data_IF_406439631562
#
_entry.id   IF_406439631562
#
_cell.length_a   1.000
_cell.length_b   1.000
_cell.length_c   1.000
_cell.angle_alpha   90.00
_cell.angle_beta   90.00
_cell.angle_gamma   90.00
#
_symmetry.space_group_name_H-M   'P 1'
#
loop_
_entity.id
_entity.type
_entity.pdbx_description
1 polymer ?
#
# COMPACT_ATOMS: atom_id res chain seq x y z
N UNK A 1 16.96 -30.32 12.80
CA UNK A 1 17.98 -29.56 12.10
C UNK A 1 16.57 -28.74 11.32
N UNK A 2 16.14 -27.61 11.89
CA UNK A 2 15.20 -26.65 10.63
C UNK A 2 16.05 -25.49 10.16
N UNK A 3 16.11 -25.33 9.05
CA UNK A 3 16.87 -24.52 8.07
C UNK A 3 16.26 -23.02 8.52
N UNK A 4 16.44 -22.20 8.83
CA UNK A 4 16.00 -20.66 9.04
C UNK A 4 16.76 -19.66 7.67
N UNK A 5 15.81 -19.24 6.91
CA UNK A 5 15.65 -19.24 5.81
C UNK A 5 16.41 -17.49 6.38
N UNK A 6 17.33 -17.28 5.87
CA UNK A 6 17.81 -15.76 5.66
C UNK A 6 17.39 -15.01 4.50
N UNK A 7 16.23 -14.29 4.68
CA UNK A 7 15.80 -13.42 4.01
C UNK A 7 16.82 -12.29 3.75
N UNK A 8 17.19 -12.32 1.98
CA UNK A 8 17.93 -11.64 1.57
C UNK A 8 17.74 -9.73 2.25
N UNK A 9 18.97 -9.11 2.24
CA UNK A 9 18.54 -7.50 2.41
C UNK A 9 17.45 -6.71 1.79
N UNK A 10 16.60 -6.83 2.06
CA UNK A 10 15.38 -6.17 0.96
C UNK A 10 15.67 -4.47 1.24
N UNK A 11 16.00 -4.37 0.13
CA UNK A 11 16.59 -2.69 -0.62
C UNK A 11 15.53 -1.70 -0.59
N UNK A 12 14.94 -1.52 0.50
CA UNK A 12 13.93 -0.48 0.34
C UNK A 12 14.96 0.46 0.65
N UNK A 13 14.47 2.00 -0.60
CA UNK A 13 14.88 2.71 -0.67
C UNK A 13 14.68 3.69 0.42
N UNK A 14 15.37 4.81 0.93
CA UNK A 14 14.80 5.90 2.11
C UNK A 14 14.32 7.08 1.50
N UNK A 15 13.53 7.94 2.22
CA UNK A 15 12.63 9.06 1.77
C UNK A 15 12.75 9.76 2.66
N UNK A 16 12.60 11.13 2.68
CA UNK A 16 12.74 12.14 3.77
C UNK A 16 11.32 12.20 4.41
N UNK A 17 10.89 12.47 5.28
CA UNK A 17 9.21 12.81 5.92
C UNK A 17 9.47 14.13 6.03
N UNK A 18 7.92 14.24 5.06
CA UNK A 18 8.17 16.02 5.12
C UNK A 18 5.59 15.72 5.14
N UNK A 19 5.23 16.50 5.47
CA UNK A 19 3.81 17.17 5.87
C UNK A 19 2.96 16.70 4.26
N UNK A 20 3.73 16.48 2.54
CA UNK A 20 3.34 16.40 1.51
C UNK A 20 3.64 14.87 1.10
N UNK A 21 4.21 13.64 2.25
CA UNK A 21 4.18 12.86 2.02
C UNK A 21 3.03 11.54 2.27
N UNK A 22 2.62 10.27 1.71
CA UNK A 22 1.67 9.74 2.28
C UNK A 22 2.77 8.80 2.97
N UNK A 23 2.54 9.03 4.30
CA UNK A 23 3.02 8.20 5.30
C UNK A 23 1.96 7.24 5.91
N UNK A 24 2.57 5.71 5.64
CA UNK A 24 1.97 4.42 5.98
C UNK A 24 2.19 3.42 6.76
N UNK A 25 1.53 3.04 7.72
CA UNK A 25 2.52 2.14 8.95
C UNK A 25 2.05 0.45 8.35
N UNK A 26 2.81 -0.31 7.91
CA UNK A 26 2.23 -2.03 7.63
C UNK A 26 2.73 -2.71 9.19
N UNK A 27 1.66 -2.97 9.18
CA UNK A 27 1.73 -4.53 10.14
C UNK A 27 0.85 -4.89 10.54
N UNK A 28 1.67 -6.43 10.65
CA UNK A 28 0.46 -7.70 10.29
C UNK A 28 -0.50 -7.81 8.77
N UNK A 29 0.03 -7.55 8.12
CA UNK A 29 -1.33 -6.85 7.01
C UNK A 29 -1.86 -6.15 7.11
N UNK A 30 -1.99 -5.33 7.67
CA UNK A 30 -2.96 -4.11 7.76
C UNK A 30 -2.05 -2.76 8.01
N UNK A 31 -2.12 -1.73 6.89
CA UNK A 31 -1.90 -0.89 6.23
C UNK A 31 -2.63 0.19 6.47
N UNK A 32 -1.90 1.08 7.62
CA UNK A 32 -2.55 2.60 7.98
C UNK A 32 -1.99 3.98 7.68
N UNK A 33 -2.73 4.57 7.85
CA UNK A 33 -2.43 6.08 7.35
C UNK A 33 -1.83 6.72 9.14
N UNK A 34 -1.55 7.86 9.34
CA UNK A 34 -1.07 9.02 10.05
C UNK A 34 -2.41 9.16 11.00
N UNK A 35 -3.43 9.32 9.94
CA UNK A 35 -4.57 9.33 10.82
C UNK A 35 -5.57 8.76 11.37
N UNK A 36 -4.67 7.32 11.56
CA UNK A 36 -5.34 5.76 11.65
C UNK A 36 -6.32 5.45 11.06
N UNK A 37 -6.64 5.79 9.82
CA UNK A 37 -7.42 4.98 8.27
C UNK A 37 -6.63 3.92 8.06
N UNK A 38 -7.04 2.89 7.58
CA UNK A 38 -6.97 1.76 7.18
C UNK A 38 -6.99 2.03 5.58
N UNK A 39 -6.12 1.00 5.27
CA UNK A 39 -6.65 1.00 3.61
C UNK A 39 -7.30 -0.33 3.12
N UNK A 40 -8.07 0.37 2.64
CA UNK A 40 -8.91 -1.44 2.09
C UNK A 40 -8.88 -1.30 0.42
N UNK A 41 -9.55 -2.04 -0.54
CA UNK A 41 -9.80 -2.27 -1.61
C UNK A 41 -11.64 -2.64 -1.56
N UNK A 42 -12.12 -1.21 -2.19
CA UNK A 42 -13.60 -2.22 -2.21
C UNK A 42 -14.32 -2.54 -3.02
N UNK A 43 -15.69 -2.95 -3.24
CA UNK A 43 -16.30 -3.38 -4.40
C UNK A 43 -15.95 -2.43 -5.52
N UNK A 44 -15.87 -1.50 -5.72
CA UNK A 44 -15.62 -0.31 -6.74
C UNK A 44 -14.10 -0.67 -7.45
N UNK A 45 -13.51 -1.58 -6.73
CA UNK A 45 -12.00 -1.85 -7.05
C UNK A 45 -10.87 -0.82 -6.36
N UNK A 46 -11.06 0.65 -6.00
CA UNK A 46 -10.90 1.89 -5.80
C UNK A 46 -9.84 1.36 -4.34
N UNK A 47 -8.53 1.64 -4.19
CA UNK A 47 -7.86 1.57 -3.18
C UNK A 47 -7.80 3.47 -2.13
N UNK A 48 -8.45 2.97 -0.85
CA UNK A 48 -8.81 3.98 -0.25
C UNK A 48 -8.27 4.18 1.18
N UNK A 49 -8.96 5.06 1.65
CA UNK A 49 -8.65 5.22 3.07
C UNK A 49 -9.44 5.21 3.76
N UNK A 50 -10.10 4.36 4.71
CA UNK A 50 -11.40 4.33 5.43
C UNK A 50 -10.94 4.64 7.02
N UNK A 51 -11.76 5.78 7.69
CA UNK A 51 -11.82 5.70 9.39
C UNK A 51 -12.65 4.26 9.88
N UNK A 52 -11.98 4.09 10.73
CA UNK A 52 -12.63 2.36 11.36
C UNK A 52 -13.55 3.07 12.30
N UNK A 53 -14.91 2.21 12.79
CA UNK A 53 -15.50 2.59 13.24
C UNK A 53 -15.48 0.58 14.48
N UNK A 54 -15.56 0.72 15.25
CA UNK A 54 -15.66 -0.05 16.44
C UNK A 54 -15.48 -1.92 15.95
N UNK A 55 -16.42 -1.86 14.63
CA UNK A 55 -16.32 -3.61 13.95
C UNK A 55 -15.36 -3.97 13.44
N UNK A 56 -14.04 -3.32 12.75
CA UNK A 56 -13.63 -2.92 12.17
C UNK A 56 -12.04 -4.30 12.48
N UNK A 57 -12.41 -5.20 13.50
CA UNK A 57 -11.55 -6.65 14.17
C UNK A 57 -11.41 -7.47 12.90
N UNK A 58 -11.97 -7.29 11.63
CA UNK A 58 -12.51 -7.93 10.63
C UNK A 58 -12.12 -7.43 9.31
N UNK A 59 -10.83 -6.42 9.18
CA UNK A 59 -10.19 -5.71 7.88
C UNK A 59 -9.38 -6.79 7.46
N UNK A 60 -9.65 -6.92 6.10
CA UNK A 60 -8.57 -8.44 5.56
C UNK A 60 -6.66 -7.33 5.60
N UNK A 61 -6.47 -8.69 6.53
CA UNK A 61 -5.02 -8.33 6.44
C UNK A 61 -4.23 -8.93 5.37
N UNK A 62 -4.52 -7.93 4.14
CA UNK A 62 -4.06 -8.37 3.17
C UNK A 62 -2.77 -8.11 2.28
N UNK A 63 -2.56 -6.57 3.23
CA UNK A 63 -1.34 -5.84 2.63
C UNK A 63 0.39 -6.69 2.70
N UNK A 64 1.34 -6.65 1.75
CA UNK A 64 2.58 -6.57 2.13
C UNK A 64 3.48 -6.43 1.54
N UNK A 65 4.60 -5.95 1.66
CA UNK A 65 6.09 -5.66 0.46
C UNK A 65 6.39 -7.08 0.29
N UNK A 66 6.96 -6.54 -0.96
CA UNK A 66 7.56 -7.90 -1.54
C UNK A 66 9.00 -7.90 -1.58
N UNK A 67 9.52 -8.58 -2.12
CA UNK A 67 11.36 -9.15 -1.99
C UNK A 67 11.82 -7.91 -2.85
N UNK A 68 11.18 -7.21 -3.51
CA UNK A 68 11.34 -5.40 -4.09
C UNK A 68 10.91 -4.52 -4.09
N UNK A 69 10.63 -4.52 -2.88
CA UNK A 69 10.24 -3.05 -2.05
C UNK A 69 8.73 -2.69 -2.73
N UNK A 70 7.96 -3.57 -3.31
CA UNK A 70 6.59 -2.83 -3.71
C UNK A 70 5.45 -3.26 -3.20
N UNK A 71 4.80 -2.53 -2.92
CA UNK A 71 3.35 -2.48 -2.24
C UNK A 71 2.87 -4.12 -2.94
N UNK A 72 2.00 -4.55 -2.05
CA UNK A 72 1.46 -6.00 -2.82
C UNK A 72 -0.03 -5.99 -2.01
N UNK A 73 -1.32 -6.05 -2.79
CA UNK A 73 -2.58 -6.78 -2.17
C UNK A 73 -2.43 -7.52 -2.45
N UNK A 74 -3.34 -8.62 -1.84
CA UNK A 74 -3.26 -10.69 -1.74
C UNK A 74 -2.51 -10.84 -2.36
N UNK A 75 -2.31 -11.13 -3.72
CA UNK A 75 -1.28 -12.01 -4.21
C UNK A 75 -0.94 -11.04 -5.42
N UNK A 76 -1.03 -9.89 -5.89
CA UNK A 76 -0.42 -9.01 -7.01
C UNK A 76 0.26 -8.08 -6.34
N UNK A 77 1.13 -7.26 -7.19
CA UNK A 77 1.50 -6.31 -7.32
C UNK A 77 1.09 -4.88 -7.88
N UNK A 78 0.76 -5.61 -8.93
CA UNK A 78 0.21 -4.45 -10.18
C UNK A 78 -1.16 -4.23 -9.64
N UNK A 79 -1.14 -2.54 -9.61
CA UNK A 79 -2.37 -1.64 -9.17
C UNK A 79 -2.27 -0.56 -11.03
N UNK A 80 -3.51 -0.28 -10.67
CA UNK A 80 -4.03 0.47 -12.09
C UNK A 80 -4.24 2.20 -11.52
N UNK A 81 -3.00 2.71 -12.32
CA UNK A 81 -3.97 4.39 -12.03
C UNK A 81 -4.53 5.16 -13.53
N UNK A 82 -5.83 5.23 -12.28
CA UNK A 82 -6.97 6.19 -13.48
C UNK A 82 -7.67 7.40 -13.10
N UNK A 83 -7.48 8.27 -14.60
CA UNK A 83 -7.60 9.63 -14.79
C UNK A 83 -9.26 9.53 -13.70
N UNK A 84 -9.49 10.21 -12.90
CA UNK A 84 -10.70 10.25 -12.38
C UNK A 84 -11.00 12.00 -12.26
N UNK A 85 -11.95 12.73 -13.07
CA UNK A 85 -11.92 13.96 -12.59
C UNK A 85 -10.47 14.93 -12.84
N UNK A 86 -10.37 15.59 -11.45
CA UNK A 86 -9.19 15.94 -11.47
C UNK A 86 -8.21 15.83 -10.71
N UNK A 87 -8.15 14.03 -10.70
CA UNK A 87 -6.69 13.70 -10.48
C UNK A 87 -6.89 11.77 -10.52
N UNK A 88 -5.83 11.03 -9.88
CA UNK A 88 -5.53 9.73 -10.59
C UNK A 88 -5.90 9.27 -9.45
N UNK A 89 -6.25 8.09 -9.18
CA UNK A 89 -6.83 7.62 -8.42
C UNK A 89 -6.08 6.20 -8.84
N UNK A 90 -6.02 5.38 -7.45
CA UNK A 90 -5.68 3.83 -7.34
C UNK A 90 -6.54 2.73 -7.78
N UNK A 91 -6.76 1.48 -8.26
CA UNK A 91 -7.36 0.44 -8.60
C UNK A 91 -6.41 -0.58 -8.44
N UNK A 92 -6.84 -1.87 -7.91
CA UNK A 92 -6.84 -3.06 -8.30
C UNK A 92 -7.05 -4.24 -9.68
N UNK A 93 -7.93 -3.39 -10.32
CA UNK A 93 -8.20 -3.65 -11.20
C UNK A 93 -8.40 -2.59 -12.14
N UNK A 94 -8.22 -2.39 -13.86
CA UNK A 94 -8.58 -1.57 -14.90
C UNK A 94 -9.91 -1.52 -15.32
N UNK A 95 -10.70 -0.92 -14.34
CA UNK A 95 -11.84 -0.41 -14.02
C UNK A 95 -12.41 0.45 -15.12
N UNK A 96 -11.60 1.67 -15.91
CA UNK A 96 -11.91 2.24 -17.04
C UNK A 96 -11.05 2.44 -18.21
N UNK A 97 -10.90 2.18 -19.24
CA UNK A 97 -10.38 2.78 -20.54
C UNK A 97 -8.85 3.10 -20.31
N UNK A 98 -9.13 4.23 -19.91
CA UNK A 98 -8.29 5.18 -19.32
C UNK A 98 -7.58 5.12 -17.75
N UNK A 99 -7.24 3.84 -17.94
CA UNK A 99 -6.40 2.97 -16.79
C UNK A 99 -4.97 2.67 -17.48
N UNK A 100 -3.58 3.22 -16.21
CA UNK A 100 -2.42 2.72 -16.75
C UNK A 100 -1.71 1.52 -15.97
N UNK A 101 -1.57 0.49 -15.99
CA UNK A 101 -0.67 -0.48 -14.94
C UNK A 101 0.56 0.35 -14.10
N UNK A 102 0.25 0.46 -12.99
CA UNK A 102 1.19 0.97 -11.88
C UNK A 102 2.34 -0.31 -10.41
N UNK A 103 2.93 0.26 -10.43
CA UNK A 103 3.62 -0.38 -8.97
C UNK A 103 3.89 0.51 -8.01
N UNK A 104 3.41 0.14 -7.10
CA UNK A 104 3.70 1.19 -5.80
C UNK A 104 4.86 0.87 -5.42
N UNK A 105 5.61 1.43 -5.66
CA UNK A 105 7.68 1.46 -4.69
C UNK A 105 7.07 1.90 -2.78
N UNK A 106 7.36 1.13 -2.26
CA UNK A 106 7.67 1.61 -1.05
C UNK A 106 8.69 1.83 -0.67
N UNK A 107 8.97 3.40 0.22
CA UNK A 107 10.32 3.69 0.56
C UNK A 107 10.17 3.59 2.44
N UNK A 108 11.29 3.88 2.71
CA UNK A 108 11.00 3.56 4.10
C UNK A 108 11.59 5.35 4.90
N UNK A 109 10.41 6.00 5.64
CA UNK A 109 10.76 7.41 5.67
C UNK A 109 11.53 7.59 6.81
N UNK A 110 12.55 8.43 6.72
CA UNK A 110 13.54 9.02 8.06
C UNK A 110 13.61 10.63 7.85
N UNK A 111 14.09 10.42 9.18
CA UNK A 111 13.85 11.98 9.62
C UNK A 111 15.25 12.50 8.92
N UNK A 112 15.18 13.59 7.74
CA UNK A 112 16.42 14.34 7.37
C UNK A 112 16.49 15.78 7.92
N UNK A 113 17.51 15.65 8.53
CA UNK A 113 17.73 17.66 9.40
C UNK A 113 18.09 18.27 8.81
#
# INVERSE_FOLDING_TARGET
MKKKSRAGPSIIPLACLSESVLELDLSDGLLTSRQHNVASVDDTHQFQFEELYDSAKYTPRAWLVSAKGQLKYQDTELFYQCHSGESYKIYDAPVHSRCAPVLLDVVELVSCQ
#
